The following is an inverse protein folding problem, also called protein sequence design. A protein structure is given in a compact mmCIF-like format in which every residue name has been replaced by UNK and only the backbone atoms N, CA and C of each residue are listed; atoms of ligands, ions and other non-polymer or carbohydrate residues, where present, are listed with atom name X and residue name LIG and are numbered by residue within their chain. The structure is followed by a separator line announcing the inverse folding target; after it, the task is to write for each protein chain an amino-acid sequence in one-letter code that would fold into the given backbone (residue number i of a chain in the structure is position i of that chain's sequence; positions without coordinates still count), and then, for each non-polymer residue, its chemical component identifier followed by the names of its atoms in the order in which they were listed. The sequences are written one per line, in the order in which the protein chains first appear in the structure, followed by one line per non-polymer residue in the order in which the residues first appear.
data_IF_891280532378
#
_entry.id   IF_891280532378
#
_cell.length_a   1.000
_cell.length_b   1.000
_cell.length_c   1.000
_cell.angle_alpha   90.00
_cell.angle_beta   90.00
_cell.angle_gamma   90.00
#
_symmetry.space_group_name_H-M   'P 1'
#
loop_
_entity.id
_entity.type
_entity.pdbx_description
1 polymer ?
#
# COMPACT_ATOMS: atom_id res chain seq x y z
N UNK A 1 56.97 11.04 -62.56
CA UNK A 1 56.59 9.99 -62.08
C UNK A 1 56.50 9.90 -60.39
N UNK A 2 55.57 10.27 -59.65
CA UNK A 2 55.25 10.24 -58.51
C UNK A 2 54.13 9.29 -57.84
N UNK A 3 54.69 8.10 -56.89
CA UNK A 3 53.95 7.26 -56.46
C UNK A 3 53.48 7.58 -54.98
N UNK A 4 51.94 8.10 -54.75
CA UNK A 4 51.41 8.04 -53.98
C UNK A 4 50.71 6.79 -53.28
N UNK A 5 51.76 6.94 -51.88
CA UNK A 5 51.08 5.73 -50.88
C UNK A 5 50.16 6.05 -49.91
N UNK A 6 49.15 5.22 -50.29
CA UNK A 6 48.12 5.47 -49.77
C UNK A 6 47.87 4.78 -48.03
N UNK A 7 48.30 5.46 -47.18
CA UNK A 7 47.85 4.82 -45.24
C UNK A 7 46.82 4.75 -45.27
N UNK A 8 46.02 3.44 -44.92
CA UNK A 8 45.12 2.92 -44.81
C UNK A 8 45.26 2.65 -43.02
N UNK A 9 44.52 3.94 -42.50
CA UNK A 9 44.24 4.33 -41.11
C UNK A 9 43.10 3.23 -40.44
N UNK A 10 44.07 2.16 -39.98
CA UNK A 10 42.68 1.03 -39.30
C UNK A 10 42.03 1.37 -37.85
N UNK A 11 40.86 2.01 -38.07
CA UNK A 11 40.67 2.41 -36.49
C UNK A 11 40.02 0.95 -35.95
N UNK A 12 40.61 0.54 -34.71
CA UNK A 12 40.38 -0.79 -34.20
C UNK A 12 39.12 -0.01 -33.20
N UNK A 13 37.88 0.19 -33.01
CA UNK A 13 36.70 0.31 -32.06
C UNK A 13 36.77 -0.86 -31.07
N UNK A 14 37.88 -0.87 -29.90
CA UNK A 14 38.01 -0.95 -28.51
C UNK A 14 36.39 -0.84 -28.21
N UNK A 15 35.24 -1.69 -27.85
CA UNK A 15 33.95 -1.99 -27.51
C UNK A 15 34.89 -2.16 -25.85
N UNK A 16 34.15 -1.21 -25.41
CA UNK A 16 34.34 -0.81 -23.77
C UNK A 16 32.95 -1.92 -23.16
N UNK A 17 32.97 -3.16 -22.94
CA UNK A 17 31.63 -3.67 -22.24
C UNK A 17 31.97 -3.09 -20.75
N UNK A 18 31.12 -2.14 -20.63
CA UNK A 18 31.23 -2.44 -19.50
C UNK A 18 30.56 -3.14 -18.56
N UNK A 19 31.24 -3.91 -17.38
CA UNK A 19 30.70 -5.06 -16.65
C UNK A 19 30.28 -3.58 -15.71
N UNK A 20 28.93 -3.63 -15.11
CA UNK A 20 28.25 -3.83 -14.31
C UNK A 20 28.33 -4.76 -13.34
N UNK A 21 29.35 -3.82 -12.65
CA UNK A 21 29.60 -5.23 -11.08
C UNK A 21 28.43 -4.34 -10.32
N UNK A 22 27.47 -5.22 -10.05
CA UNK A 22 26.36 -4.95 -9.09
C UNK A 22 27.30 -4.66 -7.58
N UNK A 23 27.31 -3.64 -6.92
CA UNK A 23 27.63 -3.28 -5.96
C UNK A 23 27.36 -4.78 -4.54
N UNK A 24 27.72 -5.74 -4.29
CA UNK A 24 27.38 -6.62 -3.47
C UNK A 24 27.41 -5.90 -2.40
N UNK A 25 26.38 -5.93 -1.95
CA UNK A 25 26.72 -5.35 -0.02
C UNK A 25 27.87 -5.98 0.65
N UNK A 26 28.97 -5.62 1.71
CA UNK A 26 30.08 -6.65 2.01
C UNK A 26 29.02 -7.84 2.92
N UNK A 27 29.47 -8.82 2.53
CA UNK A 27 28.56 -10.03 3.85
C UNK A 27 29.44 -9.69 5.03
N UNK A 28 28.26 -9.59 5.80
CA UNK A 28 28.55 -9.22 6.94
C UNK A 28 28.73 -10.73 7.95
N UNK A 29 28.63 -11.74 7.10
CA UNK A 29 28.63 -13.34 7.96
C UNK A 29 27.41 -13.50 8.92
N UNK A 30 26.33 -13.08 8.70
CA UNK A 30 25.14 -13.05 9.83
C UNK A 30 23.70 -13.32 8.84
N UNK A 31 22.92 -14.17 9.05
CA UNK A 31 22.26 -14.34 8.49
C UNK A 31 22.15 -15.42 7.54
N UNK A 32 21.25 -15.15 6.56
CA UNK A 32 21.16 -15.96 5.49
C UNK A 32 20.30 -15.75 4.21
N UNK A 33 20.56 -15.61 3.13
CA UNK A 33 19.24 -15.14 1.91
C UNK A 33 18.05 -16.02 2.15
N UNK A 34 16.83 -15.28 1.99
CA UNK A 34 15.42 -15.90 2.51
C UNK A 34 15.20 -16.48 1.19
N UNK A 35 14.76 -17.91 1.01
CA UNK A 35 13.63 -18.73 0.32
C UNK A 35 12.78 -17.49 -1.01
N UNK A 36 12.71 -18.25 -1.75
CA UNK A 36 11.60 -17.36 -2.52
C UNK A 36 10.24 -17.79 -1.73
N UNK A 37 9.71 -18.49 -0.98
CA UNK A 37 8.75 -18.72 -0.47
C UNK A 37 8.99 -18.27 1.07
N UNK A 38 9.65 -18.29 1.69
CA UNK A 38 10.05 -17.57 3.01
C UNK A 38 9.60 -15.76 2.36
N UNK A 39 9.90 -15.19 1.53
CA UNK A 39 9.85 -14.08 0.78
C UNK A 39 8.53 -13.77 0.53
N UNK A 40 7.55 -14.58 -0.55
CA UNK A 40 6.44 -14.57 -0.61
C UNK A 40 5.18 -14.71 0.19
N UNK A 41 5.66 -15.33 1.47
CA UNK A 41 5.01 -15.58 2.61
C UNK A 41 4.95 -14.09 3.85
N UNK A 42 5.56 -13.25 3.33
CA UNK A 42 5.92 -11.90 4.32
C UNK A 42 5.75 -10.97 3.14
N UNK A 43 5.58 -11.25 2.04
CA UNK A 43 5.34 -10.13 0.68
C UNK A 43 3.99 -10.18 0.70
N UNK A 44 2.80 -9.42 1.65
CA UNK A 44 1.45 -9.59 2.01
C UNK A 44 1.14 -7.78 1.75
N UNK A 45 1.92 -7.01 1.09
CA UNK A 45 2.01 -5.89 0.79
C UNK A 45 0.69 -5.17 -0.57
N UNK A 46 -0.06 -4.44 -0.46
CA UNK A 46 -0.80 -4.36 -1.64
C UNK A 46 -0.79 -2.87 -2.20
N UNK A 47 0.44 -2.86 -3.42
CA UNK A 47 0.67 -1.75 -4.13
C UNK A 47 -1.04 -1.38 -4.49
N UNK A 48 -0.19 0.55 -4.60
CA UNK A 48 -1.42 1.73 -5.56
C UNK A 48 -2.50 0.72 -6.81
N UNK A 49 -1.66 0.13 -7.23
CA UNK A 49 -2.56 -0.73 -8.51
C UNK A 49 -3.68 -1.90 -7.90
N UNK A 50 -3.17 -2.09 -6.72
CA UNK A 50 -4.39 -3.12 -6.17
C UNK A 50 -4.10 -4.66 -6.93
N UNK A 51 -2.85 -4.86 -7.85
CA UNK A 51 -2.85 -6.29 -8.07
C UNK A 51 -2.68 -7.16 -7.42
N UNK A 52 -2.42 -7.22 -6.32
CA UNK A 52 -2.30 -8.30 -5.16
C UNK A 52 -3.49 -8.35 -4.28
N UNK A 53 -4.68 -7.45 -4.39
CA UNK A 53 -5.79 -7.22 -3.69
C UNK A 53 -6.23 -9.10 -4.02
N UNK A 54 -6.30 -9.88 -2.81
CA UNK A 54 -7.08 -10.92 -2.88
C UNK A 54 -8.64 -10.51 -3.19
N UNK A 55 -8.96 -11.80 -3.66
CA UNK A 55 -10.43 -11.56 -4.87
C UNK A 55 -11.48 -11.70 -3.54
N UNK A 56 -12.74 -10.93 -3.61
CA UNK A 56 -13.60 -10.50 -2.66
C UNK A 56 -14.11 -9.21 -2.97
N UNK A 57 -15.12 -8.89 -2.47
CA UNK A 57 -15.89 -7.44 -1.76
C UNK A 57 -16.45 -7.30 -0.74
N UNK A 58 -17.28 -6.24 -0.61
CA UNK A 58 -17.62 -5.52 0.76
C UNK A 58 -18.47 -4.54 0.17
N UNK A 59 -19.10 -4.05 1.17
CA UNK A 59 -20.79 -3.07 1.07
C UNK A 59 -19.98 -2.34 2.10
N UNK A 60 -20.59 -1.23 1.91
CA UNK A 60 -20.62 -0.02 3.17
C UNK A 60 -21.68 -0.67 4.09
N UNK A 61 -23.04 -0.93 4.10
CA UNK A 61 -23.68 -1.25 4.92
C UNK A 61 -23.03 -2.40 5.54
N UNK A 62 -22.62 -3.38 5.40
CA UNK A 62 -21.85 -4.79 5.84
C UNK A 62 -20.64 -4.28 6.65
N UNK A 63 -19.85 -3.22 6.32
CA UNK A 63 -18.60 -2.41 7.01
C UNK A 63 -19.01 -1.83 8.00
N UNK A 64 -20.26 -1.29 8.18
CA UNK A 64 -20.79 -0.59 9.42
C UNK A 64 -21.00 -1.63 10.53
N UNK A 65 -21.62 -2.34 10.02
CA UNK A 65 -21.78 -3.73 10.74
C UNK A 65 -20.56 -3.99 11.44
N UNK A 66 -19.95 -4.54 10.64
CA UNK A 66 -18.22 -5.56 11.02
C UNK A 66 -17.77 -3.83 12.20
N UNK A 67 -17.51 -3.09 11.29
CA UNK A 67 -16.92 -1.94 12.18
C UNK A 67 -17.15 -2.03 13.85
N UNK A 68 -18.39 -2.36 13.82
CA UNK A 68 -19.28 -2.47 15.45
C UNK A 68 -18.92 -3.68 15.57
N UNK A 69 -19.07 -4.96 15.55
CA UNK A 69 -18.88 -6.25 15.66
C UNK A 69 -17.61 -6.67 15.56
N UNK A 70 -16.51 -6.17 14.91
CA UNK A 70 -15.20 -6.43 15.05
C UNK A 70 -14.24 -5.35 15.65
N UNK A 71 -14.70 -5.16 16.81
CA UNK A 71 -14.50 -4.04 18.03
C UNK A 71 -13.76 -2.86 17.60
N UNK A 72 -13.72 -2.45 16.29
CA UNK A 72 -13.27 -0.95 16.08
C UNK A 72 -13.91 -0.06 16.81
N UNK A 73 -15.13 0.42 17.18
CA UNK A 73 -15.69 0.92 17.62
C UNK A 73 -15.54 1.52 18.88
N UNK A 74 -15.05 0.45 19.94
CA UNK A 74 -14.13 0.47 20.65
C UNK A 74 -13.10 1.05 21.24
N UNK A 75 -12.44 1.60 20.38
CA UNK A 75 -10.87 1.97 20.30
C UNK A 75 -10.86 3.06 19.81
N UNK A 76 -11.94 3.27 18.13
CA UNK A 76 -11.59 4.44 17.29
C UNK A 76 -13.28 5.46 17.56
N UNK A 77 -14.21 4.89 18.36
CA UNK A 77 -15.54 5.38 18.96
C UNK A 77 -16.30 4.96 17.60
N UNK A 78 -18.09 4.78 18.15
CA UNK A 78 -19.36 4.59 17.79
C UNK A 78 -19.33 5.53 16.02
N UNK A 79 -19.01 6.34 15.93
CA UNK A 79 -18.68 7.14 14.54
C UNK A 79 -17.53 7.41 14.07
N UNK A 80 -16.57 6.27 14.35
CA UNK A 80 -15.06 6.83 13.67
C UNK A 80 -14.11 7.82 14.64
N UNK A 81 -15.06 8.50 15.86
CA UNK A 81 -14.84 9.47 16.27
C UNK A 81 -15.02 9.54 17.96
N UNK A 82 -13.94 9.94 18.67
CA UNK A 82 -14.06 10.26 20.16
C UNK A 82 -13.97 9.04 20.97
N UNK A 83 -12.60 8.04 20.32
CA UNK A 83 -12.45 6.99 20.94
C UNK A 83 -11.00 7.46 21.71
N UNK A 84 -10.17 5.97 22.14
CA UNK A 84 -9.38 6.23 22.62
C UNK A 84 -8.02 6.47 21.33
N UNK A 85 -8.43 5.68 20.36
CA UNK A 85 -7.50 5.41 19.29
C UNK A 85 -7.81 6.94 18.31
N UNK A 86 -6.61 7.12 17.11
CA UNK A 86 -6.74 8.12 16.58
C UNK A 86 -8.36 7.88 15.84
N UNK A 87 -8.65 9.09 15.55
CA UNK A 87 -10.04 8.99 14.30
C UNK A 87 -9.97 8.82 13.40
N UNK A 88 -11.13 7.89 13.12
CA UNK A 88 -10.91 7.16 11.77
C UNK A 88 -12.56 8.76 10.54
N UNK A 89 -12.82 9.03 11.10
CA UNK A 89 -13.54 10.62 10.70
C UNK A 89 -13.55 11.48 10.74
N UNK A 90 -13.64 12.67 9.57
CA UNK A 90 -13.46 13.87 9.64
C UNK A 90 -14.48 14.40 9.84
N UNK A 91 -14.11 15.79 11.05
CA UNK A 91 -15.74 16.78 11.12
C UNK A 91 -16.32 17.24 10.48
N UNK A 92 -15.02 17.60 9.46
CA UNK A 92 -15.86 18.18 8.09
C UNK A 92 -14.58 17.65 7.14
N UNK A 93 -15.19 16.76 6.58
CA UNK A 93 -14.25 15.59 5.61
C UNK A 93 -14.57 17.18 3.80
N UNK A 94 -15.31 17.39 3.87
CA UNK A 94 -15.94 18.62 2.47
C UNK A 94 -14.68 19.73 2.65
N UNK A 95 -14.15 20.10 3.84
CA UNK A 95 -13.48 21.04 4.04
C UNK A 95 -12.83 21.70 2.88
N UNK A 96 -12.86 22.88 1.98
CA UNK A 96 -12.01 23.37 0.85
C UNK A 96 -10.12 22.91 1.91
N UNK A 97 -10.10 23.47 3.02
CA UNK A 97 -8.58 23.09 3.38
C UNK A 97 -8.30 21.87 4.09
N UNK A 98 -7.65 21.50 3.37
CA UNK A 98 -7.50 19.82 3.25
C UNK A 98 -6.81 19.62 4.24
N UNK A 99 -6.29 20.49 5.28
CA UNK A 99 -5.03 20.36 6.27
C UNK A 99 -6.19 20.21 7.32
N UNK A 100 -7.13 21.07 7.08
CA UNK A 100 -8.11 21.12 8.54
C UNK A 100 -9.29 20.17 8.56
N UNK A 101 -9.33 19.01 7.55
CA UNK A 101 -10.33 17.71 7.16
C UNK A 101 -9.13 16.56 9.13
N UNK A 102 -8.63 17.00 9.13
CA UNK A 102 -7.58 16.41 9.92
C UNK A 102 -6.68 15.38 9.39
N UNK A 103 -6.34 14.38 10.22
CA UNK A 103 -5.36 13.38 9.78
C UNK A 103 -6.22 12.28 9.63
N UNK A 104 -6.74 11.72 8.95
CA UNK A 104 -7.58 11.17 8.75
C UNK A 104 -7.44 9.71 7.12
N UNK A 105 -7.08 8.58 7.82
CA UNK A 105 -6.34 7.92 7.22
C UNK A 105 -6.85 7.82 5.61
N UNK A 106 -8.46 7.99 5.48
CA UNK A 106 -9.69 7.33 4.43
C UNK A 106 -9.64 8.32 3.96
N UNK A 107 -9.58 9.91 4.00
CA UNK A 107 -8.89 10.96 3.36
C UNK A 107 -7.78 11.05 2.94
N UNK A 108 -6.75 10.66 3.87
CA UNK A 108 -5.77 11.26 3.34
C UNK A 108 -4.55 9.98 2.93
N UNK A 109 -5.00 9.05 2.67
CA UNK A 109 -4.52 7.86 1.38
C UNK A 109 -4.73 8.28 0.02
N UNK A 110 -3.74 8.15 -0.67
CA UNK A 110 -3.74 8.87 -1.83
C UNK A 110 -4.34 7.30 -2.78
N UNK A 111 -4.73 6.18 -2.12
CA UNK A 111 -5.19 5.55 -2.72
C UNK A 111 -6.25 4.28 -1.99
N UNK A 112 -7.08 3.84 -2.58
CA UNK A 112 -7.89 3.03 -1.45
C UNK A 112 -7.56 1.68 -0.74
N UNK A 113 -7.01 1.35 -2.04
CA UNK A 113 -5.80 0.01 -1.27
C UNK A 113 -4.75 0.03 -0.47
N UNK A 114 -4.28 1.47 -0.11
CA UNK A 114 -3.55 1.71 1.31
C UNK A 114 -4.57 1.73 2.34
N UNK A 115 -5.52 2.23 2.81
CA UNK A 115 -6.68 2.08 3.79
C UNK A 115 -7.17 0.46 3.50
N UNK A 116 -7.23 -0.14 2.72
CA UNK A 116 -7.62 -1.48 2.59
C UNK A 116 -6.53 -2.20 3.20
N UNK A 117 -5.15 -1.87 2.68
CA UNK A 117 -3.75 -2.64 3.26
C UNK A 117 -3.49 -2.60 4.51
N UNK A 118 -3.57 -1.28 5.18
CA UNK A 118 -3.37 -0.96 6.56
C UNK A 118 -4.45 -1.75 7.35
N UNK A 119 -5.49 -1.93 6.97
CA UNK A 119 -6.93 -2.59 7.90
C UNK A 119 -5.83 -3.73 7.74
N UNK A 120 -5.99 -4.58 6.86
CA UNK A 120 -5.65 -5.95 6.28
C UNK A 120 -4.31 -6.53 7.47
N UNK A 121 -3.63 -5.32 7.79
CA UNK A 121 -1.82 -5.92 8.14
C UNK A 121 -2.15 -5.41 9.51
N UNK A 122 -3.02 -4.51 9.56
CA UNK A 122 -2.42 -3.52 11.12
C UNK A 122 -3.84 -3.35 12.23
N UNK A 123 -5.16 -4.30 11.90
CA UNK A 123 -6.11 -4.33 12.34
C UNK A 123 -6.95 -5.40 12.30
N UNK A 124 -7.75 -6.05 13.39
CA UNK A 124 -7.95 -5.18 14.55
C UNK A 124 -6.61 -5.09 15.36
N UNK A 125 -5.91 -4.13 16.36
CA UNK A 125 -4.76 -4.31 17.15
C UNK A 125 -4.17 -5.30 18.09
N UNK A 126 -3.72 -6.02 18.03
CA UNK A 126 -3.19 -7.32 18.65
C UNK A 126 -3.91 -8.69 17.96
N UNK A 127 -4.82 -8.25 17.35
CA UNK A 127 -5.42 -9.56 16.07
C UNK A 127 -5.53 -9.67 14.85
N UNK A 128 -4.01 -8.69 14.31
CA UNK A 128 -3.86 -8.68 12.95
C UNK A 128 -3.89 -9.65 12.39
N UNK A 129 -4.41 -9.56 10.69
CA UNK A 129 -4.59 -10.76 9.93
C UNK A 129 -5.31 -11.75 10.43
N UNK A 130 -6.40 -11.06 11.07
CA UNK A 130 -7.72 -12.44 11.68
C UNK A 130 -9.04 -11.86 10.89
N UNK A 131 -9.00 -10.50 9.67
CA UNK A 131 -9.91 -10.53 9.56
C UNK A 131 -10.29 -10.65 8.01
N UNK A 132 -11.20 -11.41 7.47
CA UNK A 132 -11.04 -11.90 5.98
C UNK A 132 -11.34 -11.14 5.03
N UNK A 133 -10.83 -11.53 3.58
CA UNK A 133 -10.68 -10.42 2.54
C UNK A 133 -11.74 -9.65 2.62
N UNK A 134 -13.39 -10.15 2.48
CA UNK A 134 -14.70 -9.40 2.22
C UNK A 134 -14.67 -8.49 3.60
N UNK A 135 -14.06 -8.96 4.91
CA UNK A 135 -14.40 -7.93 5.73
C UNK A 135 -13.48 -6.72 5.96
N UNK A 136 -12.66 -7.21 5.46
CA UNK A 136 -11.35 -5.96 5.30
C UNK A 136 -12.03 -5.03 3.94
N UNK A 137 -12.59 -5.06 2.10
CA UNK A 137 -13.25 -4.63 2.22
C UNK A 137 -14.13 -3.98 2.45
N UNK A 138 -15.15 -4.62 2.84
CA UNK A 138 -16.21 -3.73 3.33
C UNK A 138 -16.00 -2.72 4.47
N UNK A 139 -15.38 -2.86 5.44
CA UNK A 139 -14.74 -2.04 6.21
C UNK A 139 -14.15 -0.75 5.21
N UNK A 140 -13.19 -1.26 4.79
CA UNK A 140 -12.94 -0.10 3.75
C UNK A 140 -13.91 0.90 3.02
N UNK A 141 -14.52 0.19 2.72
CA UNK A 141 -16.14 0.91 2.06
C UNK A 141 -16.73 1.77 2.71
N UNK A 142 -17.00 1.43 4.34
CA UNK A 142 -17.80 2.30 5.14
C UNK A 142 -16.65 3.64 5.85
N UNK A 143 -15.43 2.98 5.93
CA UNK A 143 -14.71 4.35 6.37
C UNK A 143 -14.56 5.23 5.10
N UNK A 144 -13.98 5.00 3.28
CA UNK A 144 -14.30 5.67 2.61
C UNK A 144 -16.33 7.03 2.79
N UNK A 145 -16.56 5.88 2.58
CA UNK A 145 -18.26 6.41 3.02
C UNK A 145 -18.39 7.02 4.20
N UNK A 146 -18.01 7.11 5.34
CA UNK A 146 -18.05 7.89 6.15
C UNK A 146 -17.41 9.62 6.84
N UNK A 147 -16.45 9.38 5.46
CA UNK A 147 -15.80 10.41 4.85
C UNK A 147 -16.39 11.06 3.90
N UNK A 148 -17.35 10.82 3.25
CA UNK A 148 -17.92 11.67 1.89
C UNK A 148 -16.76 10.89 0.69
N UNK A 149 -16.13 9.86 0.83
CA UNK A 149 -15.49 9.80 -0.26
C UNK A 149 -16.17 9.23 -1.16
N UNK A 150 -16.98 8.16 -1.09
CA UNK A 150 -18.03 7.23 -1.86
C UNK A 150 -19.14 6.92 -1.32
N UNK A 151 -20.23 6.98 -2.63
CA UNK A 151 -21.49 6.80 -2.22
C UNK A 151 -21.68 5.33 -1.43
N UNK A 152 -23.07 5.46 -0.59
CA UNK A 152 -23.42 4.56 0.09
C UNK A 152 -23.72 2.97 -0.52
N UNK A 153 -24.03 3.26 -1.82
CA UNK A 153 -24.37 1.88 -2.62
C UNK A 153 -23.21 1.37 -2.97
N UNK A 154 -22.27 1.82 -2.78
CA UNK A 154 -20.60 1.22 -3.19
C UNK A 154 -20.60 -0.26 -2.42
N UNK A 155 -19.98 -1.05 -3.83
CA UNK A 155 -19.95 -2.23 -3.42
C UNK A 155 -18.22 -2.81 -3.80
#
# INVERSE_FOLDING_TARGET
MGSHRTLAVTFAFASLVGVSTLAQAPPYGIGRTPTPEEIRALDISIGPTGEELPPGKGTVKEGGQLYRAKGCASCHGAAGIGGSAPNLKSKDPKNPDVWARGRILPLRAPFATTVWDYINRGMPLNQEGTLTPNEVYSITAYLLFINDVVPEDTV
#
